data_IF_379632662961
#
_entry.id   IF_379632662961
#
_cell.length_a   1.000
_cell.length_b   1.000
_cell.length_c   1.000
_cell.angle_alpha   90.00
_cell.angle_beta   90.00
_cell.angle_gamma   90.00
#
_symmetry.space_group_name_H-M   'P 1'
#
loop_
_entity.id
_entity.type
_entity.pdbx_description
1 polymer ?
#
# COMPACT_ATOMS: atom_id res chain seq x y z
N UNK A 1 2.98 35.08 12.95
CA UNK A 1 3.10 33.78 13.67
C UNK A 1 2.53 32.87 12.69
N UNK A 2 1.61 32.55 11.76
CA UNK A 2 1.58 32.13 10.83
C UNK A 2 2.51 31.65 9.82
N UNK A 3 3.79 32.03 9.16
CA UNK A 3 4.74 32.04 8.87
C UNK A 3 5.89 30.88 9.14
N UNK A 4 6.37 30.95 10.63
CA UNK A 4 7.07 30.60 11.65
C UNK A 4 6.62 29.32 11.85
N UNK A 5 4.56 28.96 12.08
CA UNK A 5 4.46 27.38 12.10
C UNK A 5 4.77 26.71 10.65
N UNK A 6 4.46 27.31 9.86
CA UNK A 6 4.82 26.65 8.40
C UNK A 6 5.61 26.33 8.42
N UNK A 7 6.86 27.46 8.31
CA UNK A 7 8.54 26.95 8.24
C UNK A 7 8.84 25.66 9.05
N UNK A 8 8.40 25.37 10.07
CA UNK A 8 8.20 24.81 11.65
C UNK A 8 7.82 23.63 11.21
N UNK A 9 6.76 23.02 10.91
CA UNK A 9 6.28 22.61 10.17
C UNK A 9 6.72 21.22 9.00
N UNK A 10 6.90 21.92 7.52
CA UNK A 10 8.16 21.99 6.49
C UNK A 10 9.73 21.09 7.13
N UNK A 11 9.97 22.00 7.89
CA UNK A 11 11.28 21.01 8.54
C UNK A 11 10.73 20.09 9.35
N UNK A 12 10.13 19.52 10.04
CA UNK A 12 9.44 18.60 10.73
C UNK A 12 9.11 17.56 10.25
N UNK A 13 8.49 17.94 8.72
CA UNK A 13 7.98 16.89 7.31
C UNK A 13 9.41 16.00 6.24
N UNK A 14 9.98 17.45 6.58
CA UNK A 14 11.25 16.96 5.39
C UNK A 14 12.31 16.22 6.91
N UNK A 15 12.58 16.19 7.98
CA UNK A 15 13.00 15.58 8.93
C UNK A 15 12.67 13.89 8.97
N UNK A 16 11.31 13.68 8.92
CA UNK A 16 10.44 12.73 8.76
C UNK A 16 11.07 11.85 7.45
N UNK A 17 10.61 12.96 6.35
CA UNK A 17 11.07 12.27 5.40
C UNK A 17 12.40 11.67 4.83
N UNK A 18 13.46 12.39 5.09
CA UNK A 18 14.49 11.78 5.73
C UNK A 18 14.60 10.69 6.26
N UNK A 19 14.32 10.63 7.54
CA UNK A 19 13.79 9.02 8.25
C UNK A 19 13.67 7.86 7.23
N UNK A 20 12.50 8.21 7.02
CA UNK A 20 11.55 7.58 5.72
C UNK A 20 12.71 6.77 4.58
N UNK A 21 13.57 8.24 3.88
CA UNK A 21 14.10 7.52 2.68
C UNK A 21 15.92 6.38 3.12
N UNK A 22 15.61 7.23 4.57
CA UNK A 22 17.17 6.45 5.14
C UNK A 22 16.82 4.61 5.50
N UNK A 23 15.51 4.66 6.36
CA UNK A 23 15.31 3.35 6.16
C UNK A 23 14.85 2.55 4.98
N UNK A 24 14.30 3.14 4.09
CA UNK A 24 14.17 2.57 3.05
C UNK A 24 15.63 2.69 1.48
N UNK A 25 16.59 3.01 2.11
CA UNK A 25 17.66 3.12 1.46
C UNK A 25 17.91 2.20 0.25
N UNK A 26 18.04 0.82 0.79
CA UNK A 26 18.20 -0.55 0.04
C UNK A 26 16.81 -0.93 -1.23
N UNK A 27 15.99 -0.12 -0.87
CA UNK A 27 14.49 -0.07 -2.44
C UNK A 27 14.72 1.20 -2.90
N UNK A 28 15.98 1.65 -2.64
CA UNK A 28 16.48 2.64 -3.89
C UNK A 28 14.88 3.98 -3.81
N UNK A 29 14.59 4.48 -2.78
CA UNK A 29 13.25 5.30 -2.69
C UNK A 29 13.59 6.45 -3.36
N UNK A 30 12.27 6.85 -4.23
CA UNK A 30 12.57 8.23 -4.99
C UNK A 30 11.13 8.88 -3.78
N UNK A 31 11.11 10.10 -3.13
CA UNK A 31 10.51 10.81 -3.12
C UNK A 31 9.64 11.86 -4.39
N UNK A 32 8.35 12.13 -4.60
CA UNK A 32 7.92 12.31 -5.58
C UNK A 32 7.81 14.42 -5.33
N UNK A 33 7.23 14.79 -5.97
CA UNK A 33 7.57 16.54 -5.89
C UNK A 33 7.41 17.17 -7.09
N UNK A 34 7.14 18.84 -6.78
CA UNK A 34 7.48 19.23 -8.05
C UNK A 34 8.79 19.35 -8.92
N UNK A 35 9.06 19.69 -9.42
CA UNK A 35 9.95 19.75 -10.53
C UNK A 35 10.03 20.10 -12.21
N UNK A 36 10.80 20.68 -12.19
CA UNK A 36 11.64 22.00 -13.94
C UNK A 36 11.29 20.81 -14.56
N UNK A 37 10.75 20.99 -15.89
CA UNK A 37 10.93 20.69 -17.40
C UNK A 37 10.35 22.03 -18.66
N UNK A 38 11.52 21.98 -18.59
CA UNK A 38 12.03 23.44 -19.34
C UNK A 38 11.22 24.50 -18.57
N UNK A 39 10.76 25.83 -19.62
CA UNK A 39 10.02 26.60 -18.66
C UNK A 39 8.53 26.04 -17.35
N UNK A 40 8.38 25.24 -17.64
CA UNK A 40 7.16 24.43 -16.99
C UNK A 40 7.35 23.80 -15.55
N UNK A 41 6.42 24.01 -14.44
CA UNK A 41 6.82 23.24 -13.29
C UNK A 41 5.44 21.99 -13.46
N UNK A 42 6.45 20.89 -13.18
CA UNK A 42 5.40 19.53 -13.21
C UNK A 42 5.17 19.22 -11.85
N UNK A 43 4.62 18.14 -11.59
CA UNK A 43 4.42 17.18 -10.42
C UNK A 43 4.66 15.28 -10.67
N UNK A 44 5.85 15.15 -9.87
CA UNK A 44 6.07 13.54 -10.31
C UNK A 44 5.00 12.86 -9.17
N UNK A 45 4.42 13.25 -8.31
CA UNK A 45 2.98 13.23 -7.50
C UNK A 45 1.95 12.85 -8.41
N UNK A 46 1.62 14.23 -9.01
CA UNK A 46 0.43 14.06 -9.98
C UNK A 46 0.77 12.95 -11.18
N UNK A 47 1.82 13.16 -11.68
CA UNK A 47 2.48 12.12 -12.83
C UNK A 47 2.09 10.57 -12.22
N UNK A 48 2.04 10.59 -11.07
CA UNK A 48 1.98 8.86 -10.25
C UNK A 48 0.23 8.76 -10.17
N UNK A 49 -0.69 9.64 -9.82
CA UNK A 49 -1.83 10.00 -9.78
C UNK A 49 -2.38 9.81 -10.85
N UNK A 50 -2.09 10.31 -12.05
CA UNK A 50 -2.58 10.63 -13.56
C UNK A 50 -2.32 9.06 -14.09
N UNK A 51 -1.50 8.43 -13.41
CA UNK A 51 -1.09 7.06 -14.41
C UNK A 51 -1.89 6.09 -13.64
N UNK A 52 -2.34 6.22 -12.34
CA UNK A 52 -3.06 5.21 -11.42
C UNK A 52 -4.93 5.37 -12.54
N UNK A 53 -4.66 6.64 -12.49
CA UNK A 53 -6.26 7.39 -12.83
C UNK A 53 -6.31 6.62 -14.14
N UNK A 54 -5.48 7.02 -14.91
CA UNK A 54 -5.43 7.36 -16.39
C UNK A 54 -5.14 5.58 -17.63
N UNK A 55 -4.66 4.83 -16.71
CA UNK A 55 -3.83 3.80 -17.05
C UNK A 55 -2.79 4.02 -18.10
N UNK A 56 -1.98 5.62 -18.16
CA UNK A 56 -1.13 5.79 -18.95
C UNK A 56 -0.28 6.83 -18.17
N UNK A 57 1.41 6.48 -18.29
CA UNK A 57 2.20 7.54 -17.72
C UNK A 57 2.18 8.89 -18.97
N UNK A 58 1.99 10.22 -18.12
CA UNK A 58 2.05 11.35 -18.67
C UNK A 58 2.84 12.38 -18.20
N UNK A 59 3.77 13.14 -18.56
CA UNK A 59 4.16 14.19 -17.56
C UNK A 59 2.88 15.49 -16.99
N UNK A 60 2.82 15.86 -15.91
CA UNK A 60 1.47 16.53 -15.23
C UNK A 60 2.19 17.57 -15.05
N UNK A 61 1.84 18.63 -16.06
CA UNK A 61 2.06 20.70 -15.07
C UNK A 61 1.62 21.00 -14.24
N UNK A 62 1.80 21.40 -13.64
CA UNK A 62 1.11 22.14 -12.36
C UNK A 62 0.13 22.14 -12.52
N UNK A 63 -1.35 22.22 -12.36
CA UNK A 63 -2.50 22.62 -12.54
C UNK A 63 -3.02 24.20 -11.93
N UNK A 64 -3.42 25.01 -12.17
CA UNK A 64 -4.11 26.16 -12.16
C UNK A 64 -5.36 26.03 -11.06
N UNK A 65 -5.63 24.74 -11.16
CA UNK A 65 -7.10 24.43 -10.23
C UNK A 65 -7.31 23.15 -9.83
N UNK A 66 -8.48 22.86 -9.80
CA UNK A 66 -8.83 21.63 -8.77
C UNK A 66 -8.19 20.25 -9.66
N UNK A 67 -7.60 19.88 -8.81
CA UNK A 67 -6.75 18.28 -9.09
C UNK A 67 -7.96 17.43 -9.62
N UNK A 68 -8.92 17.13 -9.43
CA UNK A 68 -9.95 16.38 -9.39
C UNK A 68 -10.68 16.40 -11.11
N UNK A 69 -10.67 18.07 -11.51
CA UNK A 69 -10.74 18.11 -12.82
C UNK A 69 -9.59 18.03 -13.85
N UNK A 70 -8.35 18.00 -13.05
CA UNK A 70 -7.07 18.09 -14.28
C UNK A 70 -6.41 16.73 -14.32
N UNK A 71 -6.95 16.18 -13.51
CA UNK A 71 -6.52 14.73 -13.83
C UNK A 71 -6.58 13.20 -14.40
N UNK A 72 -8.30 13.36 -14.05
CA UNK A 72 -8.70 12.23 -15.09
C UNK A 72 -9.36 12.86 -16.47
N UNK A 73 -8.39 11.89 -17.37
CA UNK A 73 -8.76 12.58 -18.47
C UNK A 73 -9.12 11.18 -19.36
N UNK A 74 -8.94 9.83 -18.82
CA UNK A 74 -9.69 8.50 -19.48
C UNK A 74 -11.09 8.71 -18.64
N UNK A 75 -12.28 8.00 -19.54
CA UNK A 75 -13.00 7.60 -19.10
C UNK A 75 -13.25 5.93 -18.26
N UNK A 76 -13.58 5.85 -16.99
CA UNK A 76 -13.54 4.69 -16.34
C UNK A 76 -15.15 3.86 -16.51
N UNK A 77 -15.02 2.58 -16.82
CA UNK A 77 -16.21 2.04 -16.54
C UNK A 77 -16.34 1.24 -15.97
N UNK A 78 -17.31 0.93 -14.73
CA UNK A 78 -16.84 -0.43 -13.79
C UNK A 78 -18.10 -1.14 -13.91
N UNK A 79 -17.81 -2.39 -14.38
CA UNK A 79 -18.69 -3.67 -14.29
C UNK A 79 -18.39 -4.26 -12.91
N UNK A 80 -19.06 -5.33 -12.99
CA UNK A 80 -19.30 -6.15 -12.06
C UNK A 80 -17.89 -6.72 -11.06
N UNK A 81 -16.90 -7.39 -11.99
CA UNK A 81 -15.40 -7.73 -11.99
C UNK A 81 -14.55 -7.04 -12.42
N UNK A 82 -14.79 -6.15 -13.75
CA UNK A 82 -14.05 -5.86 -14.68
C UNK A 82 -14.13 -4.18 -14.52
N UNK A 83 -13.09 -3.77 -14.88
CA UNK A 83 -13.01 -2.13 -15.22
C UNK A 83 -12.44 -1.66 -16.85
N UNK A 84 -13.42 -1.02 -17.26
CA UNK A 84 -12.31 -0.69 -18.85
C UNK A 84 -12.14 0.38 -19.05
N UNK A 85 -10.85 0.93 -19.41
CA UNK A 85 -10.67 2.28 -19.58
C UNK A 85 -11.19 2.57 -21.31
N UNK A 86 -11.60 3.64 -21.42
CA UNK A 86 -11.35 3.81 -22.40
C UNK A 86 -11.12 5.08 -23.06
N UNK A 87 -9.85 4.90 -23.36
CA UNK A 87 -8.79 5.89 -23.82
C UNK A 87 -8.73 6.50 -25.47
N UNK A 88 -8.60 7.74 -25.75
CA UNK A 88 -8.74 8.16 -27.13
C UNK A 88 -8.75 7.23 -28.39
N UNK A 89 -7.49 6.31 -28.37
CA UNK A 89 -7.14 5.35 -29.29
C UNK A 89 -7.50 3.69 -29.00
N UNK A 90 -7.66 3.56 -28.08
CA UNK A 90 -7.79 2.19 -27.30
C UNK A 90 -8.93 2.21 -26.46
N UNK A 91 -9.31 0.93 -26.27
CA UNK A 91 -9.88 0.93 -24.65
C UNK A 91 -9.41 -0.50 -24.49
N UNK A 92 -9.15 -0.56 -22.75
CA UNK A 92 -8.28 -1.52 -22.20
C UNK A 92 -9.29 -2.46 -20.91
N UNK A 93 -9.17 -3.40 -20.98
CA UNK A 93 -10.24 -3.93 -19.91
C UNK A 93 -8.75 -4.58 -18.48
N UNK A 94 -9.57 -4.22 -17.27
CA UNK A 94 -8.84 -4.70 -16.15
C UNK A 94 -9.85 -5.67 -15.43
N UNK A 95 -9.11 -6.16 -14.18
CA UNK A 95 -9.97 -6.66 -13.56
C UNK A 95 -9.28 -6.48 -12.10
N UNK A 96 -10.26 -6.90 -10.77
CA UNK A 96 -9.59 -6.33 -9.38
C UNK A 96 -9.66 -7.81 -8.54
N UNK A 97 -8.70 -8.54 -8.03
CA UNK A 97 -8.37 -9.53 -7.46
C UNK A 97 -7.81 -9.06 -6.17
N UNK A 98 -8.70 -9.26 -5.03
CA UNK A 98 -8.64 -9.52 -3.44
C UNK A 98 -7.91 -10.65 -3.16
N UNK A 99 -6.77 -10.24 -2.70
CA UNK A 99 -6.08 -11.96 -1.93
C UNK A 99 -6.49 -11.80 -0.55
N UNK A 100 -7.27 -12.42 -0.22
CA UNK A 100 -7.83 -12.82 1.52
C UNK A 100 -6.81 -14.11 1.87
N UNK A 101 -6.28 -14.43 1.62
CA UNK A 101 -5.47 -15.61 2.69
C UNK A 101 -4.33 -15.86 1.63
N UNK A 102 -2.96 -16.38 2.59
CA UNK A 102 -1.99 -16.41 2.42
C UNK A 102 -1.74 -18.00 2.56
N UNK A 103 -0.99 -18.80 1.44
CA UNK A 103 -0.33 -19.82 1.97
C UNK A 103 0.45 -20.12 2.96
N UNK A 104 0.10 -21.19 4.16
CA UNK A 104 1.09 -21.55 5.07
C UNK A 104 2.07 -22.08 4.77
N UNK A 105 3.43 -22.05 4.72
CA UNK A 105 4.10 -20.66 5.09
C UNK A 105 4.52 -19.62 3.99
N UNK A 106 4.31 -18.74 4.43
CA UNK A 106 4.43 -17.76 3.64
C UNK A 106 5.55 -17.39 3.27
N UNK A 107 6.36 -17.42 2.00
CA UNK A 107 7.60 -17.40 2.01
C UNK A 107 7.81 -15.97 0.38
N UNK A 108 9.29 -15.71 0.66
CA UNK A 108 9.58 -14.50 -0.55
C UNK A 108 9.47 -14.60 -1.55
N UNK A 109 8.96 -14.25 -2.78
CA UNK A 109 8.61 -14.62 -4.11
C UNK A 109 7.52 -15.44 -4.29
N UNK A 110 6.65 -15.52 -3.57
CA UNK A 110 4.93 -16.31 -3.23
C UNK A 110 4.10 -15.12 -4.85
N UNK A 111 4.65 -13.94 -5.16
CA UNK A 111 4.30 -13.78 -6.17
C UNK A 111 5.00 -13.48 -7.61
N UNK A 112 5.77 -13.82 -7.86
CA UNK A 112 6.72 -13.56 -9.03
C UNK A 112 5.99 -14.24 -9.76
N UNK A 113 5.51 -15.50 -10.19
CA UNK A 113 4.71 -15.68 -11.38
C UNK A 113 3.75 -14.41 -12.04
N UNK A 114 2.93 -14.38 -10.83
CA UNK A 114 2.03 -13.00 -11.17
C UNK A 114 2.83 -11.64 -11.49
N UNK A 115 3.95 -11.55 -10.66
CA UNK A 115 4.67 -10.42 -11.41
C UNK A 115 5.43 -10.50 -12.55
N UNK A 116 5.75 -11.55 -13.02
CA UNK A 116 5.88 -11.92 -14.66
C UNK A 116 5.19 -12.19 -15.34
N UNK A 117 3.67 -11.87 -14.74
CA UNK A 117 2.90 -11.93 -16.45
C UNK A 117 2.80 -10.74 -17.13
N UNK A 118 2.87 -11.41 -18.47
CA UNK A 118 2.65 -10.39 -19.69
C UNK A 118 1.90 -9.43 -19.98
N UNK A 119 1.15 -8.59 -18.54
CA UNK A 119 0.61 -7.47 -19.31
C UNK A 119 0.18 -6.73 -17.75
N UNK A 120 0.45 -5.43 -17.72
CA UNK A 120 0.28 -4.38 -16.82
C UNK A 120 -0.38 -5.12 -15.25
N UNK A 121 0.42 -4.93 -14.13
CA UNK A 121 -0.24 -4.42 -13.16
C UNK A 121 -0.08 -3.61 -12.02
N UNK A 122 -1.48 -3.62 -11.34
CA UNK A 122 -1.06 -2.36 -10.19
C UNK A 122 -1.63 -3.38 -8.72
N UNK A 123 0.34 -3.68 -8.41
CA UNK A 123 -0.13 -4.15 -6.81
C UNK A 123 -0.23 -2.91 -5.92
N UNK A 124 -0.88 -3.17 -5.05
CA UNK A 124 -0.67 -2.21 -3.97
C UNK A 124 -1.11 -3.45 -2.19
N UNK A 125 -0.05 -3.12 -1.88
CA UNK A 125 -0.03 -3.53 -0.28
C UNK A 125 -0.05 -2.25 0.58
N UNK A 126 -0.89 -2.66 2.16
CA UNK A 126 -0.38 -2.04 3.10
C UNK A 126 -0.07 -2.35 4.21
N UNK A 127 0.41 -2.22 5.62
CA UNK A 127 0.44 -2.95 6.94
C UNK A 127 0.45 -1.27 7.63
N UNK A 128 -0.64 -2.05 8.48
CA UNK A 128 -0.89 -1.15 9.94
C UNK A 128 -0.26 -2.44 11.04
N UNK A 129 0.09 -1.35 11.99
CA UNK A 129 0.91 -1.94 13.18
C UNK A 129 -0.30 -2.23 14.27
N UNK A 130 -0.14 -3.20 15.10
CA UNK A 130 -1.08 -2.96 16.09
C UNK A 130 -0.51 -2.83 17.64
N UNK A 131 -0.64 -2.01 18.42
CA UNK A 131 0.43 -1.95 19.41
C UNK A 131 0.42 -3.52 20.40
N UNK A 132 1.24 -3.64 21.10
CA UNK A 132 1.68 -4.73 21.62
C UNK A 132 0.35 -5.31 22.52
N UNK A 133 -0.41 -4.82 22.87
CA UNK A 133 -1.60 -5.06 23.52
C UNK A 133 -2.52 -5.24 22.84
N UNK A 134 -2.59 -4.84 21.66
CA UNK A 134 -3.92 -4.87 20.47
C UNK A 134 -3.23 -6.65 20.52
N UNK A 135 -1.79 -6.74 20.39
CA UNK A 135 -1.96 -7.68 19.48
C UNK A 135 -1.90 -9.28 20.35
N UNK A 136 -1.37 -8.60 21.89
CA UNK A 136 -1.69 -9.95 22.92
C UNK A 136 -3.43 -10.17 22.94
N UNK A 137 -4.13 -8.98 23.28
CA UNK A 137 -5.44 -9.46 23.36
C UNK A 137 -6.03 -10.14 22.01
N UNK A 138 -5.79 -10.21 20.79
CA UNK A 138 -5.98 -11.14 19.54
C UNK A 138 -5.79 -12.04 20.20
N UNK A 139 -4.33 -12.46 19.79
CA UNK A 139 -3.83 -13.72 19.94
C UNK A 139 -4.56 -14.79 21.80
N UNK A 140 -4.69 -14.13 22.79
CA UNK A 140 -5.22 -14.83 23.69
C UNK A 140 -6.96 -15.18 23.27
N UNK A 141 -7.71 -13.57 22.58
CA UNK A 141 -8.57 -14.29 22.42
C UNK A 141 -9.02 -15.57 21.65
N UNK A 142 -7.83 -15.25 20.30
CA UNK A 142 -8.03 -16.32 19.38
C UNK A 142 -8.05 -18.48 20.21
N UNK A 143 -6.97 -18.19 21.36
CA UNK A 143 -6.62 -19.21 22.20
C UNK A 143 -7.83 -19.42 22.61
N UNK A 144 -8.28 -18.50 23.68
CA UNK A 144 -9.74 -18.85 24.36
C UNK A 144 -10.82 -19.28 23.63
N UNK A 145 -11.03 -18.76 22.21
CA UNK A 145 -12.27 -19.18 21.69
C UNK A 145 -12.20 -20.58 21.11
N UNK A 146 -10.59 -21.10 20.67
CA UNK A 146 -10.31 -22.52 20.58
C UNK A 146 -9.96 -23.46 21.46
N UNK A 147 -9.76 -23.26 22.96
CA UNK A 147 -9.96 -23.85 23.85
C UNK A 147 -11.26 -24.38 24.24
N UNK A 148 -12.74 -23.18 24.32
CA UNK A 148 -14.06 -23.24 24.17
C UNK A 148 -14.65 -24.20 23.51
N UNK A 149 -14.21 -24.31 22.27
CA UNK A 149 -14.83 -24.95 20.68
C UNK A 149 -14.62 -26.55 21.05
N UNK A 150 -13.70 -27.18 22.05
CA UNK A 150 -13.36 -28.55 22.17
C UNK A 150 -12.84 -29.16 21.21
N UNK A 151 -12.25 -28.35 19.98
CA UNK A 151 -11.45 -29.09 18.65
C UNK A 151 -9.83 -28.30 19.53
N UNK A 152 -9.21 -29.49 19.79
CA UNK A 152 -7.73 -29.00 20.53
C UNK A 152 -6.69 -29.62 19.18
N UNK A 153 -6.98 -28.84 18.04
CA UNK A 153 -5.73 -28.66 17.56
C UNK A 153 -4.55 -28.58 18.36
N UNK A 154 -4.26 -29.49 18.81
CA UNK A 154 -2.90 -28.95 19.67
C UNK A 154 -2.00 -28.24 19.28
N UNK A 155 -1.05 -28.53 18.11
CA UNK A 155 -0.47 -27.72 17.72
C UNK A 155 -0.69 -26.49 16.80
N UNK A 156 -2.17 -25.86 16.94
CA UNK A 156 -2.08 -24.20 16.41
C UNK A 156 -2.38 -23.57 18.45
N UNK A 157 -2.25 -23.97 19.37
CA UNK A 157 -2.84 -24.01 20.52
C UNK A 157 -1.39 -23.68 20.76
N UNK A 158 -0.55 -24.27 20.67
CA UNK A 158 1.13 -24.03 20.67
C UNK A 158 1.47 -22.94 20.33
N UNK A 159 1.08 -22.67 18.80
CA UNK A 159 1.81 -21.44 18.12
C UNK A 159 1.40 -20.64 18.50
N UNK A 160 -0.10 -20.41 18.73
CA UNK A 160 -0.71 -19.73 19.44
C UNK A 160 0.36 -19.16 20.95
N UNK A 161 1.03 -19.71 21.30
CA UNK A 161 1.67 -19.26 22.79
C UNK A 161 3.01 -19.12 22.76
N UNK A 162 3.81 -19.86 21.75
CA UNK A 162 4.97 -19.16 21.12
C UNK A 162 4.39 -17.75 20.41
N UNK A 163 3.42 -17.26 19.39
CA UNK A 163 3.32 -16.38 19.15
C UNK A 163 3.28 -15.25 20.54
N UNK A 164 2.51 -15.64 21.43
CA UNK A 164 2.47 -14.93 22.74
C UNK A 164 3.68 -14.10 23.18
N UNK A 165 4.25 -15.38 23.21
CA UNK A 165 5.84 -15.16 24.34
C UNK A 165 6.54 -14.36 23.02
N UNK A 166 6.66 -14.76 22.07
CA UNK A 166 7.45 -13.87 21.02
C UNK A 166 7.54 -12.57 20.66
N UNK A 167 5.92 -12.29 20.46
CA UNK A 167 5.01 -10.56 20.63
C UNK A 167 5.57 -9.68 21.43
N UNK A 168 5.09 -10.59 23.07
CA UNK A 168 6.12 -10.14 24.28
C UNK A 168 7.26 -9.77 24.61
N UNK A 169 8.06 -10.65 24.04
CA UNK A 169 9.93 -10.45 23.86
C UNK A 169 10.17 -9.24 22.88
N UNK A 170 9.37 -8.78 21.71
CA UNK A 170 9.61 -8.27 20.50
C UNK A 170 10.43 -8.84 19.33
N UNK A 171 10.16 -9.63 19.55
CA UNK A 171 10.47 -11.12 18.44
C UNK A 171 10.03 -10.68 16.64
N UNK A 172 9.07 -10.28 16.59
CA UNK A 172 7.87 -9.51 16.00
C UNK A 172 6.95 -8.80 15.98
N UNK A 173 6.31 -8.13 14.94
CA UNK A 173 5.31 -7.09 15.79
C UNK A 173 4.00 -7.67 15.00
N UNK A 174 2.90 -7.07 15.18
CA UNK A 174 1.84 -7.96 14.40
C UNK A 174 1.07 -6.61 14.16
N UNK A 175 -0.03 -6.54 12.88
CA UNK A 175 -0.54 -5.59 12.15
C UNK A 175 -1.90 -6.15 11.00
N UNK A 176 -2.56 -5.40 10.69
CA UNK A 176 -3.46 -5.72 10.00
C UNK A 176 -2.64 -5.34 8.36
N UNK A 177 -2.39 -5.98 7.44
CA UNK A 177 -2.16 -6.46 6.30
C UNK A 177 -3.14 -6.44 5.21
N UNK A 178 -3.02 -5.78 4.15
CA UNK A 178 -3.78 -5.37 2.70
C UNK A 178 -3.14 -5.42 1.59
N UNK A 179 -3.68 -6.59 0.53
CA UNK A 179 -2.86 -6.92 -0.20
C UNK A 179 -3.93 -6.32 -1.51
N UNK A 180 -3.90 -6.17 -2.72
CA UNK A 180 -4.95 -5.97 -3.61
C UNK A 180 -4.15 -5.52 -5.26
N UNK A 181 -4.71 -6.41 -6.24
CA UNK A 181 -4.04 -6.63 -8.02
C UNK A 181 -5.42 -5.84 -8.34
N UNK A 182 -4.85 -5.16 -8.92
CA UNK A 182 -5.93 -4.29 -10.48
C UNK A 182 -4.94 -4.40 -12.30
#
# INVERSE_FOLDING_TARGET
MPERELRDALEACAKLGQMVRASLTRYEPEALGAYRYGDTWCSSLLEYLALLINGEWRRVPLPAGPLNEALATTRLLFGAETIEYRLPEATRAGAMLGIKEYPTPSVVGMYNRLLSAPFPLLLTQSFSFLSRAAGQALLQRQFHRMANAGDFAVSQALELKEALDGLSSNEFAMGDHHFSLQ
#
